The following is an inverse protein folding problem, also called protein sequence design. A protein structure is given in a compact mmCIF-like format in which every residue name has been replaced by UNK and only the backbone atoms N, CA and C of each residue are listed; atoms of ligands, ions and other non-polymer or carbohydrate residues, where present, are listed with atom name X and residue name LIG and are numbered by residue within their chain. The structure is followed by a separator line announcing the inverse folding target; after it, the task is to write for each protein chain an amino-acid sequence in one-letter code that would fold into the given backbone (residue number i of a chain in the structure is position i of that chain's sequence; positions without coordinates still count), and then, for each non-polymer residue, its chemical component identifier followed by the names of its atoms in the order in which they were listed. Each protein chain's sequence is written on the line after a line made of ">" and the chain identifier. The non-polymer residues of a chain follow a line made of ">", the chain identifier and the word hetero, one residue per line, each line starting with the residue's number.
data_IF_935823594185
#
_entry.id   IF_935823594185
#
_cell.length_a   1.000
_cell.length_b   1.000
_cell.length_c   1.000
_cell.angle_alpha   90.00
_cell.angle_beta   90.00
_cell.angle_gamma   90.00
#
_symmetry.space_group_name_H-M   'P 1'
#
loop_
_entity.id
_entity.type
_entity.pdbx_description
1 polymer ?
#
# COMPACT_ATOMS: atom_id res chain seq x y z
N UNK A 1 -25.44 -1.69 -45.19
CA UNK A 1 -24.79 -0.13 -45.01
C UNK A 1 -24.51 0.47 -43.35
N UNK A 2 -23.66 0.08 -43.18
CA UNK A 2 -23.09 -0.22 -41.61
C UNK A 2 -23.18 1.14 -40.73
N UNK A 3 -23.77 0.97 -39.92
CA UNK A 3 -23.54 2.06 -39.09
C UNK A 3 -22.87 1.51 -37.98
N UNK A 4 -21.35 1.37 -37.61
CA UNK A 4 -20.38 1.03 -35.99
C UNK A 4 -20.77 2.43 -35.98
N UNK A 5 -21.19 2.80 -34.91
CA UNK A 5 -21.10 3.79 -33.85
C UNK A 5 -19.99 4.02 -33.10
N UNK A 6 -18.86 4.82 -33.93
CA UNK A 6 -17.03 4.74 -32.95
C UNK A 6 -17.49 5.37 -31.96
N UNK A 7 -17.14 4.64 -30.76
CA UNK A 7 -16.60 5.24 -29.67
C UNK A 7 -15.14 5.35 -29.88
N UNK A 8 -14.91 6.08 -30.82
CA UNK A 8 -12.97 6.19 -31.17
C UNK A 8 -12.70 7.36 -29.93
N UNK A 9 -12.07 7.39 -29.13
CA UNK A 9 -11.31 8.09 -28.34
C UNK A 9 -11.77 8.74 -26.94
N UNK A 10 -12.47 7.67 -25.94
CA UNK A 10 -12.82 7.84 -24.87
C UNK A 10 -12.77 6.95 -24.01
N UNK A 11 -11.64 5.59 -24.28
CA UNK A 11 -12.09 4.46 -23.34
C UNK A 11 -11.02 3.69 -22.67
N UNK A 12 -10.54 4.36 -21.49
CA UNK A 12 -10.37 3.42 -20.32
C UNK A 12 -11.92 2.93 -19.91
N UNK A 13 -11.31 1.23 -19.91
CA UNK A 13 -12.69 0.94 -19.48
C UNK A 13 -12.81 0.46 -18.07
N UNK A 14 -14.01 0.60 -17.62
CA UNK A 14 -14.14 0.75 -16.41
C UNK A 14 -13.48 -1.11 -15.95
N UNK A 15 -13.26 -1.28 -16.44
CA UNK A 15 -12.78 -2.71 -16.21
C UNK A 15 -11.16 -2.61 -16.01
N UNK A 16 -10.66 -2.20 -16.85
CA UNK A 16 -8.94 -1.43 -16.87
C UNK A 16 -8.92 -0.69 -16.04
N UNK A 17 -9.93 -0.17 -15.34
CA UNK A 17 -9.76 1.12 -13.90
C UNK A 17 -10.00 0.01 -13.03
N UNK A 18 -10.50 -0.87 -12.78
CA UNK A 18 -10.85 -2.03 -11.87
C UNK A 18 -9.78 -2.61 -11.36
N UNK A 19 -9.29 -3.24 -12.55
CA UNK A 19 -8.20 -4.17 -12.48
C UNK A 19 -6.85 -3.75 -12.18
N UNK A 20 -6.61 -2.11 -11.99
CA UNK A 20 -5.77 -1.10 -11.71
C UNK A 20 -5.84 -1.04 -10.09
N UNK A 21 -6.51 -1.07 -9.57
CA UNK A 21 -7.12 -0.69 -8.61
C UNK A 21 -7.13 -1.92 -7.40
N UNK A 22 -7.58 -2.92 -8.12
CA UNK A 22 -7.69 -4.68 -7.63
C UNK A 22 -6.34 -5.36 -7.52
N UNK A 23 -5.81 -4.76 -8.23
CA UNK A 23 -4.01 -5.41 -8.41
C UNK A 23 -2.57 -4.45 -7.39
N UNK A 24 -3.03 -2.72 -7.41
CA UNK A 24 -2.40 -1.89 -7.49
C UNK A 24 -2.46 -1.05 -5.97
N UNK A 25 -3.63 -0.79 -6.03
CA UNK A 25 -4.64 -0.26 -4.66
C UNK A 25 -4.62 1.58 -5.14
N UNK A 26 -5.11 2.44 -4.44
CA UNK A 26 -5.05 3.58 -4.79
C UNK A 26 -4.43 3.92 -3.26
N UNK A 27 -3.74 5.07 -3.29
CA UNK A 27 -3.33 6.11 -2.03
C UNK A 27 -3.56 7.22 -2.40
N UNK A 28 -4.31 7.54 -1.70
CA UNK A 28 -5.31 9.00 -1.51
C UNK A 28 -4.55 10.04 -0.29
N UNK A 29 -4.57 10.84 -0.47
CA UNK A 29 -3.57 11.90 0.67
C UNK A 29 -4.86 12.96 0.58
N UNK A 30 -5.00 13.19 2.10
CA UNK A 30 -5.95 14.30 2.80
C UNK A 30 -5.37 15.08 4.11
N UNK A 31 -6.34 16.32 4.18
CA UNK A 31 -6.48 16.99 5.21
C UNK A 31 -7.49 16.77 6.38
N UNK A 32 -7.78 16.67 7.00
CA UNK A 32 -8.61 16.67 8.19
C UNK A 32 -8.65 17.66 9.49
N UNK A 33 -9.30 18.84 9.47
CA UNK A 33 -9.16 19.73 10.51
C UNK A 33 -10.72 19.19 11.56
N UNK A 34 -10.38 19.05 12.79
CA UNK A 34 -11.42 19.01 13.32
C UNK A 34 -11.41 20.33 14.92
N UNK A 35 -12.73 21.08 14.57
CA UNK A 35 -13.36 22.43 15.19
C UNK A 35 -14.52 22.16 16.19
N UNK A 36 -14.29 23.12 17.00
CA UNK A 36 -15.28 23.15 17.70
C UNK A 36 -15.46 24.66 18.21
N UNK A 37 -17.17 24.63 17.94
CA UNK A 37 -17.66 26.16 18.39
C UNK A 37 -16.60 27.15 17.50
N UNK A 38 -16.27 26.78 16.26
CA UNK A 38 -15.55 27.48 15.74
C UNK A 38 -13.83 27.87 15.87
N UNK A 39 -13.53 27.24 17.11
CA UNK A 39 -11.92 26.96 16.91
C UNK A 39 -11.67 25.64 16.52
N UNK A 40 -10.09 25.68 15.49
CA UNK A 40 -9.49 24.42 15.33
C UNK A 40 -8.90 24.06 16.03
N UNK A 41 -9.02 22.49 16.71
CA UNK A 41 -8.75 21.96 17.58
C UNK A 41 -7.42 21.08 17.08
N UNK A 42 -7.64 19.94 15.88
CA UNK A 42 -6.68 19.14 15.54
C UNK A 42 -6.52 19.28 14.17
N UNK A 43 -5.61 19.14 13.42
CA UNK A 43 -5.23 19.02 12.30
C UNK A 43 -4.79 17.93 12.09
N UNK A 44 -5.46 17.25 10.69
CA UNK A 44 -4.62 15.90 10.72
C UNK A 44 -4.16 15.38 9.15
N UNK A 45 -3.17 15.12 9.47
CA UNK A 45 -2.08 14.96 7.18
C UNK A 45 -2.85 13.13 7.47
N UNK A 46 -3.88 12.82 6.99
CA UNK A 46 -4.19 11.67 6.32
C UNK A 46 -3.97 11.26 5.30
N UNK A 47 -3.66 9.51 5.25
CA UNK A 47 -2.80 9.04 3.91
C UNK A 47 -3.34 7.52 4.28
N UNK A 48 -4.18 7.60 3.40
CA UNK A 48 -5.38 6.30 3.15
C UNK A 48 -4.86 5.48 1.87
N UNK A 49 -4.51 3.87 2.44
CA UNK A 49 -4.08 3.00 0.94
C UNK A 49 -6.00 2.24 1.06
N UNK A 50 -6.34 2.23 -0.33
CA UNK A 50 -7.43 1.17 -0.72
C UNK A 50 -6.63 0.54 -1.87
N UNK A 51 -7.53 -1.03 -1.23
CA UNK A 51 -6.56 -2.12 -2.22
C UNK A 51 -7.59 -3.08 -1.97
N UNK A 52 -7.57 -4.02 -2.71
CA UNK A 52 -8.16 -5.58 -2.51
C UNK A 52 -7.41 -6.03 -0.80
N UNK A 53 -8.28 -7.07 -0.66
CA UNK A 53 -8.09 -7.15 0.75
C UNK A 53 -6.65 -8.51 0.52
N UNK A 54 -6.83 -9.41 -0.14
CA UNK A 54 -5.65 -10.17 -0.79
C UNK A 54 -4.21 -9.34 -1.02
N UNK A 55 -4.20 -8.29 -1.58
CA UNK A 55 -3.19 -7.72 -1.67
C UNK A 55 -2.65 -6.84 -0.01
N UNK A 56 -3.48 -6.79 0.47
CA UNK A 56 -3.24 -6.00 1.77
C UNK A 56 -2.77 -6.96 2.92
N UNK A 57 -3.31 -8.38 2.81
CA UNK A 57 -2.51 -9.15 3.94
C UNK A 57 -1.49 -9.65 3.38
N UNK A 58 -1.10 -9.77 2.06
CA UNK A 58 0.24 -10.14 1.35
C UNK A 58 1.40 -9.23 1.80
N UNK A 59 0.85 -7.64 1.28
CA UNK A 59 1.81 -6.84 1.62
C UNK A 59 2.22 -6.88 3.36
N UNK A 60 0.97 -7.04 4.26
CA UNK A 60 1.41 -7.24 5.69
C UNK A 60 2.54 -8.23 6.14
N UNK A 61 2.14 -9.85 5.60
CA UNK A 61 2.93 -10.82 5.71
C UNK A 61 4.47 -10.74 5.19
N UNK A 62 4.22 -9.99 4.14
CA UNK A 62 6.23 -9.28 3.68
C UNK A 62 6.65 -8.54 4.56
N UNK A 63 6.11 -7.62 5.03
CA UNK A 63 6.64 -6.74 5.90
C UNK A 63 6.98 -7.24 7.38
N UNK A 64 6.03 -7.80 8.03
CA UNK A 64 6.38 -9.17 9.04
C UNK A 64 7.88 -9.43 8.83
N UNK A 65 7.91 -10.38 7.77
CA UNK A 65 8.96 -11.42 7.84
C UNK A 65 9.82 -10.74 7.27
N UNK A 66 9.96 -9.64 7.04
CA UNK A 66 11.43 -8.70 6.25
C UNK A 66 12.06 -8.06 7.84
N UNK A 67 11.53 -8.05 9.03
CA UNK A 67 11.84 -7.52 10.63
C UNK A 67 12.16 -8.52 11.05
N UNK A 68 11.32 -9.58 10.85
CA UNK A 68 12.24 -10.86 11.89
C UNK A 68 13.40 -11.46 11.19
N UNK A 69 13.69 -11.44 9.58
CA UNK A 69 14.30 -12.40 8.89
C UNK A 69 16.00 -11.66 9.05
N UNK A 70 15.89 -10.19 9.16
CA UNK A 70 17.10 -9.49 9.03
C UNK A 70 17.69 -9.52 10.58
N UNK A 71 17.03 -9.69 11.33
CA UNK A 71 17.51 -9.74 13.28
C UNK A 71 17.99 -10.61 13.26
N UNK A 72 17.37 -11.88 12.74
CA UNK A 72 18.14 -13.55 13.42
C UNK A 72 19.29 -13.87 12.77
N UNK A 73 19.47 -13.45 11.57
CA UNK A 73 20.57 -13.79 11.09
C UNK A 73 21.42 -13.63 11.18
N UNK A 74 21.51 -12.07 11.31
CA UNK A 74 22.50 -11.18 12.26
C UNK A 74 22.69 -11.58 13.44
N UNK A 75 22.35 -12.28 14.07
CA UNK A 75 22.67 -12.35 15.83
C UNK A 75 23.04 -13.51 15.83
N UNK A 76 22.77 -14.85 14.71
CA UNK A 76 23.47 -16.27 14.31
C UNK A 76 24.36 -15.96 14.09
N UNK A 77 25.03 -14.94 13.42
CA UNK A 77 26.54 -14.76 12.82
C UNK A 77 27.29 -14.19 13.50
N UNK A 78 27.02 -13.27 14.62
CA UNK A 78 27.77 -12.91 15.39
C UNK A 78 28.36 -14.12 16.75
N UNK A 79 27.47 -14.66 16.81
CA UNK A 79 27.54 -16.04 17.81
C UNK A 79 28.73 -16.83 17.16
N UNK A 80 28.00 -17.40 16.30
CA UNK A 80 28.83 -18.43 15.18
C UNK A 80 30.46 -17.66 14.98
N UNK A 81 30.87 -16.29 14.94
CA UNK A 81 32.02 -16.10 14.87
C UNK A 81 32.98 -15.89 16.27
N UNK A 82 31.72 -15.57 17.28
CA UNK A 82 32.64 -16.04 18.08
C UNK A 82 32.90 -17.18 18.86
N UNK A 83 32.49 -18.01 18.84
CA UNK A 83 32.20 -19.72 19.02
C UNK A 83 33.31 -19.99 18.81
N UNK A 84 33.64 -19.91 17.20
CA UNK A 84 34.62 -20.57 16.38
C UNK A 84 36.38 -19.95 15.91
N UNK A 85 36.14 -19.08 16.76
CA UNK A 85 37.18 -18.09 16.73
C UNK A 85 38.37 -18.25 17.27
N UNK A 86 38.71 -19.18 18.57
CA UNK A 86 39.56 -19.59 19.32
C UNK A 86 40.22 -20.75 18.97
#
# INVERSE_FOLDING_TARGET
>A
MSHRREFENKEVGLIDILDVVLDKGVAIKGDLILSIAGIDLVYLDLRVLISSVETLIESNQEAAEQLSSKRFDQEKEELNHVINGA
#
